data_IF_279217436943
#
_entry.id   IF_279217436943
#
_cell.length_a   1.000
_cell.length_b   1.000
_cell.length_c   1.000
_cell.angle_alpha   90.00
_cell.angle_beta   90.00
_cell.angle_gamma   90.00
#
_symmetry.space_group_name_H-M   'P 1'
#
loop_
_entity.id
_entity.type
_entity.pdbx_description
1 polymer ?
#
# COMPACT_ATOMS: atom_id res chain seq x y z
N UNK A 1 23.39 -25.92 9.74
CA UNK A 1 24.65 -26.16 8.44
C UNK A 1 24.76 -24.20 8.57
N UNK A 2 25.66 -24.25 8.52
CA UNK A 2 26.02 -22.07 8.16
C UNK A 2 26.00 -22.18 7.19
N UNK A 3 24.75 -20.80 6.87
CA UNK A 3 25.05 -19.95 5.93
C UNK A 3 26.08 -19.72 5.50
N UNK A 4 25.99 -19.76 3.91
CA UNK A 4 27.19 -20.00 3.08
C UNK A 4 26.81 -18.79 1.74
N UNK A 5 27.14 -17.82 1.89
CA UNK A 5 26.41 -16.74 0.74
C UNK A 5 27.39 -17.27 -0.43
N UNK A 6 25.99 -16.55 -1.64
CA UNK A 6 26.43 -17.08 -2.64
C UNK A 6 27.22 -16.51 -3.51
N UNK A 7 27.38 -15.14 -2.97
CA UNK A 7 27.94 -14.04 -3.71
C UNK A 7 29.54 -14.31 -3.49
N UNK A 8 29.75 -14.74 -1.88
CA UNK A 8 31.31 -15.74 -2.08
C UNK A 8 31.96 -16.66 -2.63
N UNK A 9 30.09 -17.21 -2.76
CA UNK A 9 30.94 -18.69 -3.51
C UNK A 9 31.35 -18.74 -4.94
N UNK A 10 30.78 -17.16 -5.46
CA UNK A 10 30.79 -16.89 -6.73
C UNK A 10 31.88 -16.28 -7.36
N UNK A 11 32.77 -15.79 -6.41
CA UNK A 11 33.94 -14.55 -6.15
C UNK A 11 34.87 -15.36 -6.97
N UNK A 12 35.28 -14.63 -8.01
CA UNK A 12 36.31 -15.00 -9.33
C UNK A 12 35.78 -15.79 -10.39
N UNK A 13 34.61 -16.37 -10.59
CA UNK A 13 33.62 -16.89 -11.41
C UNK A 13 32.67 -15.89 -11.85
N UNK A 14 32.73 -14.70 -11.75
CA UNK A 14 31.58 -13.63 -12.51
C UNK A 14 31.76 -13.22 -14.05
N UNK A 15 32.98 -13.55 -14.58
CA UNK A 15 33.09 -13.71 -16.13
C UNK A 15 33.31 -14.96 -16.80
N UNK A 16 32.77 -16.14 -15.79
CA UNK A 16 33.01 -17.26 -16.35
C UNK A 16 31.60 -17.38 -17.17
N UNK A 17 32.04 -18.29 -18.35
CA UNK A 17 30.79 -18.81 -19.10
C UNK A 17 29.93 -19.81 -17.91
N UNK A 18 28.84 -20.18 -18.49
CA UNK A 18 27.96 -20.88 -17.58
C UNK A 18 28.18 -22.23 -17.54
N UNK A 19 29.00 -23.11 -18.84
CA UNK A 19 29.00 -24.03 -19.04
C UNK A 19 30.57 -24.49 -18.79
N UNK A 20 31.55 -23.80 -17.93
CA UNK A 20 32.57 -23.34 -18.05
C UNK A 20 32.65 -23.72 -16.20
N UNK A 21 31.34 -22.96 -15.40
CA UNK A 21 31.30 -23.16 -14.40
C UNK A 21 31.38 -23.77 -13.50
N UNK A 22 32.28 -24.60 -12.26
CA UNK A 22 32.43 -25.95 -11.43
C UNK A 22 31.15 -26.18 -10.50
N UNK A 23 30.78 -27.16 -10.32
CA UNK A 23 29.32 -27.72 -10.36
C UNK A 23 28.77 -27.41 -9.14
N UNK A 24 29.80 -27.06 -8.10
CA UNK A 24 29.32 -26.06 -6.62
C UNK A 24 28.76 -24.90 -6.56
N UNK A 25 29.33 -24.09 -7.48
CA UNK A 25 29.29 -22.57 -8.26
C UNK A 25 27.34 -22.60 -9.27
N UNK A 26 27.92 -23.34 -10.29
CA UNK A 26 26.39 -24.11 -10.70
C UNK A 26 25.38 -24.39 -9.78
N UNK A 27 25.25 -24.93 -8.83
CA UNK A 27 24.35 -25.16 -8.34
C UNK A 27 24.06 -24.52 -7.06
N UNK A 28 25.20 -23.66 -6.71
CA UNK A 28 24.38 -22.23 -5.76
C UNK A 28 23.99 -21.63 -6.42
N UNK A 29 24.27 -21.36 -7.95
CA UNK A 29 23.36 -20.01 -8.89
C UNK A 29 21.68 -20.66 -9.30
N UNK A 30 21.90 -22.05 -9.29
CA UNK A 30 20.66 -22.45 -9.41
C UNK A 30 19.82 -22.62 -7.95
N UNK A 31 19.90 -22.82 -6.93
CA UNK A 31 19.51 -22.87 -5.54
C UNK A 31 19.08 -21.30 -4.88
N UNK A 32 19.21 -20.07 -5.69
CA UNK A 32 19.26 -19.23 -5.62
C UNK A 32 17.81 -18.33 -6.36
N UNK A 33 17.45 -19.89 -7.42
CA UNK A 33 16.26 -19.63 -7.75
C UNK A 33 15.64 -18.69 -8.57
N UNK A 34 17.03 -17.90 -8.84
CA UNK A 34 16.47 -16.66 -10.02
C UNK A 34 15.88 -17.13 -11.16
N UNK A 35 14.50 -16.38 -11.14
CA UNK A 35 13.51 -17.05 -12.45
C UNK A 35 13.54 -16.10 -13.47
N UNK A 36 13.63 -17.39 -14.96
CA UNK A 36 13.96 -16.55 -15.84
C UNK A 36 15.03 -15.67 -16.47
N UNK A 37 16.47 -16.08 -15.62
CA UNK A 37 17.25 -15.17 -15.51
C UNK A 37 18.34 -16.37 -16.10
N UNK A 38 18.95 -16.03 -16.76
CA UNK A 38 19.91 -17.50 -17.64
C UNK A 38 21.37 -16.42 -16.65
N UNK A 39 22.19 -17.18 -16.62
CA UNK A 39 23.58 -17.08 -16.52
C UNK A 39 23.95 -15.99 -17.40
N UNK A 40 23.95 -16.42 -18.39
CA UNK A 40 25.17 -16.18 -19.64
C UNK A 40 24.42 -15.16 -20.33
N UNK A 41 23.14 -14.62 -20.28
CA UNK A 41 22.56 -13.49 -20.51
C UNK A 41 22.34 -11.80 -19.66
N UNK A 42 23.63 -12.26 -18.87
CA UNK A 42 23.37 -11.21 -17.61
C UNK A 42 25.14 -10.69 -17.74
N UNK A 43 25.52 -9.90 -17.58
CA UNK A 43 26.91 -9.48 -17.50
C UNK A 43 27.16 -9.64 -15.87
N UNK A 44 28.87 -9.85 -15.70
CA UNK A 44 29.23 -9.98 -14.87
C UNK A 44 28.98 -9.19 -13.46
N UNK A 45 28.65 -7.89 -13.19
CA UNK A 45 28.52 -6.82 -12.34
C UNK A 45 27.14 -7.30 -11.78
N UNK A 46 25.85 -7.54 -12.78
CA UNK A 46 24.42 -7.85 -12.74
C UNK A 46 24.18 -9.29 -11.72
N UNK A 47 25.25 -10.32 -12.15
CA UNK A 47 25.40 -11.57 -11.51
C UNK A 47 26.00 -11.19 -10.11
N UNK A 48 27.21 -10.54 -9.96
CA UNK A 48 27.65 -10.04 -8.17
C UNK A 48 26.47 -9.32 -7.54
N UNK A 49 25.53 -8.48 -8.20
CA UNK A 49 24.40 -7.71 -7.58
C UNK A 49 23.31 -8.54 -7.01
N UNK A 50 23.10 -9.63 -8.29
CA UNK A 50 21.85 -10.60 -8.06
C UNK A 50 22.47 -11.69 -6.59
N UNK A 51 23.30 -12.33 -7.07
CA UNK A 51 23.70 -13.13 -5.59
C UNK A 51 23.73 -12.50 -4.53
N UNK A 52 24.35 -10.76 -4.13
CA UNK A 52 24.44 -9.95 -3.35
C UNK A 52 22.94 -10.00 -2.51
N UNK A 53 21.99 -9.41 -3.40
CA UNK A 53 20.44 -9.57 -3.35
C UNK A 53 20.55 -11.10 -2.68
N UNK A 54 20.32 -11.89 -3.41
CA UNK A 54 20.20 -13.07 -2.82
C UNK A 54 20.11 -13.67 -1.28
N UNK A 55 21.62 -13.29 -0.73
CA UNK A 55 22.57 -13.34 0.12
C UNK A 55 21.58 -12.47 0.78
N UNK A 56 21.49 -11.23 1.02
CA UNK A 56 20.67 -10.56 2.26
C UNK A 56 19.22 -10.92 2.61
N UNK A 57 19.08 -11.89 1.09
CA UNK A 57 17.08 -12.29 1.73
C UNK A 57 17.37 -13.21 2.52
N UNK A 58 18.59 -14.29 2.36
CA UNK A 58 18.34 -14.93 2.93
C UNK A 58 19.13 -15.57 4.28
N UNK A 59 19.97 -14.48 4.41
CA UNK A 59 21.10 -14.59 5.72
C UNK A 59 20.19 -14.55 6.84
N UNK A 60 20.57 -15.93 7.64
CA UNK A 60 19.38 -15.94 8.87
C UNK A 60 19.76 -14.52 9.77
N UNK A 61 20.89 -13.74 9.85
CA UNK A 61 20.88 -12.68 10.82
C UNK A 61 20.40 -11.67 10.09
N UNK A 62 19.90 -11.72 9.05
CA UNK A 62 18.44 -10.63 8.75
C UNK A 62 17.19 -11.09 8.28
N UNK A 63 17.38 -12.51 9.00
CA UNK A 63 15.43 -12.38 9.96
C UNK A 63 15.35 -12.31 10.77
N UNK A 64 16.31 -11.64 11.90
CA UNK A 64 16.01 -11.34 13.11
C UNK A 64 15.85 -9.89 13.23
N UNK A 65 16.58 -8.96 12.19
CA UNK A 65 16.62 -7.84 11.86
C UNK A 65 15.71 -7.69 11.36
N UNK A 66 14.82 -8.11 10.50
CA UNK A 66 14.00 -8.04 9.38
C UNK A 66 12.48 -7.90 10.30
N UNK A 67 12.24 -9.72 11.23
CA UNK A 67 11.33 -9.43 12.41
C UNK A 67 11.66 -8.26 13.38
N UNK A 68 12.64 -7.58 13.68
CA UNK A 68 12.80 -6.68 14.57
C UNK A 68 11.90 -5.54 13.54
N UNK A 69 12.53 -5.10 12.77
CA UNK A 69 11.91 -3.82 12.08
C UNK A 69 10.13 -4.22 11.22
N UNK A 70 10.01 -5.12 11.49
CA UNK A 70 8.84 -5.64 10.82
C UNK A 70 7.96 -5.19 12.01
N UNK A 71 8.21 -5.29 13.39
CA UNK A 71 7.68 -5.41 14.88
C UNK A 71 7.37 -4.15 15.63
N UNK A 72 8.82 -3.39 15.00
CA UNK A 72 8.76 -2.15 15.26
C UNK A 72 7.84 -0.80 14.17
N UNK A 73 7.84 -1.19 13.11
CA UNK A 73 6.68 -1.39 12.32
C UNK A 73 5.24 -1.04 12.92
N UNK A 74 5.03 -2.13 13.04
CA UNK A 74 3.82 -2.75 14.12
C UNK A 74 3.41 -1.64 14.91
N UNK A 75 4.66 -1.68 15.92
CA UNK A 75 4.56 -0.93 17.03
C UNK A 75 4.10 1.09 16.71
N UNK A 76 4.73 1.21 15.62
CA UNK A 76 4.85 2.59 15.24
C UNK A 76 2.90 2.77 14.42
N UNK A 77 2.73 1.95 13.90
CA UNK A 77 1.61 1.75 13.31
C UNK A 77 0.15 1.95 14.63
N UNK A 78 0.56 0.86 15.79
CA UNK A 78 -0.01 0.97 16.96
C UNK A 78 -0.44 2.08 17.58
N UNK A 79 1.01 2.79 18.17
CA UNK A 79 1.36 3.84 18.84
C UNK A 79 0.31 5.08 17.87
N UNK A 80 0.27 5.77 16.44
CA UNK A 80 -0.19 6.39 15.90
C UNK A 80 -1.72 6.04 15.88
N UNK A 81 -2.08 4.70 15.94
CA UNK A 81 -3.43 4.34 16.41
C UNK A 81 -4.14 5.02 17.58
N UNK A 82 -3.38 4.57 18.65
CA UNK A 82 -3.91 4.96 19.65
C UNK A 82 -3.43 6.69 20.19
N UNK A 83 -2.94 7.37 19.76
CA UNK A 83 -3.08 8.99 19.78
C UNK A 83 -3.91 9.73 19.01
N UNK A 84 -4.48 8.63 17.64
CA UNK A 84 -5.35 8.98 17.28
C UNK A 84 -7.11 8.81 18.12
N UNK A 85 -7.05 7.69 18.66
CA UNK A 85 -8.26 7.40 19.45
C UNK A 85 -7.95 8.27 20.41
N UNK A 86 -6.66 8.89 21.53
CA UNK A 86 -7.37 9.81 22.61
C UNK A 86 -7.33 11.03 21.94
N UNK A 87 -6.78 11.36 20.88
CA UNK A 87 -7.22 12.35 20.13
C UNK A 87 -9.02 12.24 19.70
N UNK A 88 -9.59 11.98 19.64
CA UNK A 88 -11.04 11.49 19.68
C UNK A 88 -11.77 11.50 20.75
N UNK A 89 -11.83 11.00 21.82
CA UNK A 89 -12.05 11.29 23.03
C UNK A 89 -12.72 12.55 23.54
N UNK A 90 -13.84 12.41 23.93
CA UNK A 90 -14.23 13.81 24.71
C UNK A 90 -13.92 14.17 26.12
N UNK A 91 -13.14 14.80 26.62
CA UNK A 91 -12.87 15.59 27.73
C UNK A 91 -13.30 16.67 28.27
N UNK A 92 -14.74 17.03 28.69
CA UNK A 92 -15.16 17.80 29.12
C UNK A 92 -14.97 18.69 30.24
N UNK A 93 -14.56 17.64 31.36
CA UNK A 93 -13.71 18.28 32.67
C UNK A 93 -12.69 18.75 33.11
N UNK A 94 -11.92 19.44 33.14
CA UNK A 94 -10.53 19.51 33.36
C UNK A 94 -9.93 18.94 33.98
N UNK A 95 -9.89 17.97 34.57
CA UNK A 95 -9.47 16.73 34.86
C UNK A 95 -9.18 15.67 34.26
N UNK A 96 -10.44 15.36 33.48
CA UNK A 96 -10.24 15.03 32.46
C UNK A 96 -9.64 15.30 31.22
N UNK A 97 -9.44 16.30 30.73
CA UNK A 97 -8.46 17.31 29.83
C UNK A 97 -7.02 17.04 30.38
N UNK A 98 -6.77 17.19 31.60
CA UNK A 98 -5.33 16.85 32.12
C UNK A 98 -4.96 15.28 32.09
N UNK A 99 -5.43 15.08 32.26
CA UNK A 99 -5.08 13.18 31.63
C UNK A 99 -4.95 12.48 30.02
N UNK A 100 -6.13 13.36 29.77
CA UNK A 100 -5.70 13.10 28.06
C UNK A 100 -4.77 14.21 27.46
N UNK A 101 -4.13 15.11 27.84
CA UNK A 101 -2.82 15.43 27.77
C UNK A 101 -1.83 14.30 28.13
N UNK A 102 -1.65 14.27 29.10
CA UNK A 102 -0.74 13.50 30.08
C UNK A 102 -0.63 12.08 28.97
N UNK A 103 -1.85 11.13 28.35
CA UNK A 103 -1.72 10.06 27.47
C UNK A 103 -1.23 10.61 26.14
N UNK A 104 -1.68 11.36 25.82
CA UNK A 104 -1.06 12.08 24.14
C UNK A 104 0.91 12.42 24.34
N UNK A 105 0.96 13.16 25.28
CA UNK A 105 2.25 12.84 25.53
C UNK A 105 2.97 11.62 26.19
N UNK A 106 2.97 10.91 26.95
CA UNK A 106 3.33 9.73 26.62
C UNK A 106 3.14 8.67 25.30
N UNK A 107 2.25 8.36 24.77
CA UNK A 107 2.36 8.17 23.62
C UNK A 107 2.93 8.68 22.25
N UNK A 108 2.84 9.76 22.52
CA UNK A 108 4.43 10.54 21.52
C UNK A 108 5.68 10.38 21.41
N UNK A 109 5.94 10.27 22.91
CA UNK A 109 7.13 10.10 23.47
C UNK A 109 7.43 8.61 23.16
N UNK A 110 6.38 7.43 23.05
CA UNK A 110 6.84 6.26 22.35
C UNK A 110 7.18 5.96 21.01
N UNK A 111 6.09 7.15 19.97
CA UNK A 111 6.29 6.97 19.16
C UNK A 111 7.69 7.61 18.38
N UNK A 112 8.35 8.50 18.93
CA UNK A 112 9.33 9.71 18.85
C UNK A 112 10.91 8.46 19.56
N UNK A 113 11.00 7.58 19.96
CA UNK A 113 11.48 6.05 20.56
C UNK A 113 11.72 5.24 19.64
N UNK A 114 10.34 4.66 18.93
CA UNK A 114 10.11 4.10 17.84
C UNK A 114 10.78 3.94 16.87
N UNK A 115 10.55 5.87 16.47
CA UNK A 115 11.22 6.20 15.28
C UNK A 115 12.20 6.15 15.26
N UNK A 116 12.95 6.56 16.55
CA UNK A 116 14.51 7.03 16.74
C UNK A 116 15.07 5.70 16.70
N UNK A 117 14.96 4.83 16.80
CA UNK A 117 15.65 3.08 16.64
C UNK A 117 15.21 2.82 14.99
N UNK A 118 14.46 3.25 14.45
CA UNK A 118 14.37 3.37 13.06
C UNK A 118 15.49 3.89 12.14
N UNK A 119 16.22 5.03 13.14
CA UNK A 119 17.55 5.37 12.60
C UNK A 119 18.95 5.49 13.32
N UNK A 120 18.89 4.05 14.13
CA UNK A 120 19.56 4.02 15.04
C UNK A 120 20.75 2.45 14.19
N UNK A 121 21.94 2.85 13.69
CA UNK A 121 22.33 1.34 13.18
C UNK A 121 22.40 0.34 14.21
N UNK A 122 21.71 -1.11 14.04
CA UNK A 122 22.12 -2.11 14.61
C UNK A 122 23.74 -2.40 14.86
N UNK A 123 24.35 -1.51 15.28
CA UNK A 123 25.73 -2.02 15.45
C UNK A 123 27.18 -0.98 14.90
N UNK A 124 28.33 -0.85 15.20
CA UNK A 124 29.20 -0.51 14.41
C UNK A 124 29.64 -0.78 13.06
N UNK A 125 29.44 -2.71 12.99
CA UNK A 125 29.71 -2.80 11.82
C UNK A 125 28.32 -2.97 11.21
N UNK A 126 27.90 -1.87 11.01
CA UNK A 126 26.49 -1.75 10.17
C UNK A 126 27.24 -2.19 8.68
N UNK A 127 27.16 -3.10 8.06
CA UNK A 127 27.32 -3.50 6.29
C UNK A 127 27.13 -2.28 5.90
N UNK A 128 27.79 -1.63 5.01
CA UNK A 128 27.50 -0.37 4.00
C UNK A 128 26.11 -1.42 3.34
N UNK A 129 25.31 -0.51 3.76
CA UNK A 129 23.90 -0.69 2.84
C UNK A 129 24.42 -0.26 1.49
N UNK A 130 24.70 -0.90 0.95
CA UNK A 130 25.10 -0.67 -0.70
C UNK A 130 23.32 -0.52 -0.79
N UNK A 131 23.44 0.88 -1.24
CA UNK A 131 21.81 1.07 -1.75
C UNK A 131 21.58 0.38 -2.13
N UNK A 132 20.50 -0.19 -1.40
CA UNK A 132 19.48 -0.96 -2.28
C UNK A 132 19.02 -0.35 -3.43
N UNK A 133 19.52 -1.20 -4.96
CA UNK A 133 18.72 -0.10 -6.21
C UNK A 133 17.65 -0.10 -6.55
N UNK A 134 16.77 0.95 -5.70
CA UNK A 134 15.57 1.35 -5.91
C UNK A 134 15.58 2.00 -7.34
N UNK A 135 15.07 1.71 -8.66
CA UNK A 135 14.97 2.47 -9.58
C UNK A 135 14.94 3.84 -9.43
N UNK A 136 15.50 4.85 -10.27
CA UNK A 136 16.16 6.51 -9.84
C UNK A 136 14.50 6.84 -9.88
N UNK A 137 13.29 6.13 -10.15
CA UNK A 137 12.21 6.96 -9.80
C UNK A 137 11.72 6.41 -8.05
N UNK A 138 11.91 5.37 -8.06
CA UNK A 138 11.74 4.91 -6.33
C UNK A 138 12.91 5.38 -5.67
N UNK A 139 14.52 5.39 -6.00
CA UNK A 139 14.32 6.63 -4.90
C UNK A 139 14.36 7.92 -5.16
N UNK A 140 14.01 8.86 -6.10
CA UNK A 140 13.88 10.31 -6.14
C UNK A 140 12.57 10.03 -4.94
N UNK A 141 11.27 9.30 -5.54
CA UNK A 141 10.18 8.90 -4.28
C UNK A 141 10.95 9.24 -3.18
N UNK A 142 11.89 7.99 -2.44
CA UNK A 142 12.40 7.72 -1.09
C UNK A 142 12.88 9.14 -0.58
N UNK A 143 13.50 9.70 -1.43
CA UNK A 143 13.97 11.20 -0.91
C UNK A 143 13.57 12.32 -0.57
N UNK A 144 12.36 12.44 -2.02
CA UNK A 144 11.37 13.36 -1.74
C UNK A 144 10.31 12.99 -0.47
N UNK A 145 10.04 12.04 -0.35
CA UNK A 145 8.73 11.66 0.85
C UNK A 145 8.97 11.14 2.03
N UNK A 146 10.22 10.71 2.19
CA UNK A 146 10.79 9.83 3.39
C UNK A 146 10.46 8.97 3.34
N UNK A 147 9.58 8.09 2.35
CA UNK A 147 8.93 6.84 2.16
C UNK A 147 8.36 6.62 0.26
N UNK A 148 8.40 5.63 0.06
CA UNK A 148 8.15 5.05 -1.29
C UNK A 148 6.27 5.32 -1.01
N UNK A 149 6.08 6.04 -2.41
CA UNK A 149 4.28 6.16 -2.38
C UNK A 149 3.67 4.37 -2.63
N UNK A 150 2.27 4.35 -1.63
CA UNK A 150 1.56 3.35 -1.94
C UNK A 150 0.94 3.31 -3.57
N UNK A 151 1.21 3.31 -4.47
CA UNK A 151 0.99 3.13 -5.54
C UNK A 151 -0.73 2.50 -6.08
N UNK A 152 -0.84 1.07 -5.23
CA UNK A 152 -1.72 0.46 -5.25
C UNK A 152 -2.86 0.66 -4.29
N UNK A 153 -2.92 1.62 -3.33
CA UNK A 153 -3.73 2.32 -2.95
C UNK A 153 -4.06 3.99 -3.44
N UNK A 154 -2.98 4.73 -4.27
CA UNK A 154 -3.82 5.50 -4.96
C UNK A 154 -4.28 5.17 -5.91
N UNK A 155 -4.34 4.14 -6.64
CA UNK A 155 -4.34 3.93 -7.99
C UNK A 155 -5.43 2.87 -8.27
N UNK A 156 -4.93 1.63 -7.15
CA UNK A 156 -6.48 0.53 -7.83
C UNK A 156 -7.28 0.44 -6.45
N UNK A 157 -7.16 1.21 -5.70
CA UNK A 157 -8.12 1.47 -4.50
C UNK A 157 -9.23 2.25 -4.76
N UNK A 158 -8.47 3.80 -4.82
CA UNK A 158 -9.27 4.72 -5.48
C UNK A 158 -9.42 5.25 -6.78
N UNK A 159 -11.13 4.96 -7.16
CA UNK A 159 -11.61 5.06 -8.30
C UNK A 159 -11.47 6.38 -9.00
N UNK A 160 -11.77 7.45 -7.90
CA UNK A 160 -11.13 9.00 -8.25
C UNK A 160 -10.57 9.40 -7.78
N UNK A 161 -9.74 10.40 -8.12
CA UNK A 161 -8.41 11.23 -7.69
C UNK A 161 -9.31 12.59 -7.53
N UNK A 162 -9.14 13.67 -6.68
CA UNK A 162 -9.00 15.23 -5.87
C UNK A 162 -7.72 15.35 -7.52
N UNK A 163 -8.12 17.04 -7.68
CA UNK A 163 -7.47 17.62 -8.48
C UNK A 163 -6.03 17.54 -7.72
N UNK A 164 -5.84 18.15 -6.42
CA UNK A 164 -4.75 18.42 -5.61
C UNK A 164 -3.97 16.76 -5.37
N UNK A 165 -4.77 15.76 -5.31
CA UNK A 165 -4.04 14.08 -5.33
C UNK A 165 -3.66 13.87 -6.70
N UNK A 166 -3.82 13.97 -7.99
CA UNK A 166 -3.62 13.93 -8.84
C UNK A 166 -2.21 14.73 -9.44
N UNK A 167 -2.09 15.36 -9.14
CA UNK A 167 -0.92 16.74 -9.54
C UNK A 167 0.22 16.16 -8.63
N UNK A 168 0.14 16.03 -7.17
CA UNK A 168 1.01 15.01 -6.74
C UNK A 168 1.62 14.12 -6.79
N UNK A 169 0.23 12.79 -7.24
CA UNK A 169 1.29 11.91 -7.23
C UNK A 169 1.43 11.90 -8.81
N UNK A 170 0.99 12.55 -9.91
CA UNK A 170 1.99 12.47 -11.02
C UNK A 170 2.99 13.34 -10.99
N UNK A 171 3.26 14.11 -9.76
CA UNK A 171 4.62 14.64 -9.82
C UNK A 171 5.67 14.07 -8.71
N UNK A 172 5.12 12.85 -8.38
CA UNK A 172 5.85 11.90 -7.41
C UNK A 172 5.92 12.16 -6.19
N UNK A 173 5.09 13.01 -5.79
CA UNK A 173 4.68 13.67 -4.01
C UNK A 173 3.32 12.49 -4.06
N UNK A 174 3.57 11.95 -2.38
CA UNK A 174 2.49 11.56 -1.56
C UNK A 174 1.61 12.38 -1.46
N UNK A 175 0.39 12.66 -1.30
CA UNK A 175 -0.29 13.31 -1.44
C UNK A 175 -0.84 13.27 0.79
N UNK A 176 -0.66 12.71 1.19
CA UNK A 176 -0.95 12.86 2.82
C UNK A 176 0.42 13.19 3.62
N UNK A 177 1.44 13.22 2.76
CA UNK A 177 2.88 13.66 3.37
C UNK A 177 2.97 15.60 2.71
N UNK A 178 1.88 15.29 1.57
CA UNK A 178 2.23 17.33 0.80
C UNK A 178 0.80 17.94 0.84
N UNK A 179 -0.14 17.31 1.80
CA UNK A 179 -1.37 18.38 1.47
C UNK A 179 -0.81 19.67 1.56
N UNK A 180 -0.34 20.29 1.86
CA UNK A 180 -0.02 21.40 1.40
C UNK A 180 1.69 21.73 0.66
N UNK A 181 1.28 22.10 -0.46
CA UNK A 181 2.88 22.30 -1.23
C UNK A 181 3.31 23.53 -1.02
N UNK A 182 3.23 23.99 0.09
CA UNK A 182 3.87 25.31 0.51
C UNK A 182 4.78 24.90 1.76
N UNK A 183 4.32 23.71 2.67
CA UNK A 183 5.17 22.99 3.63
C UNK A 183 5.77 22.10 3.14
N UNK A 184 7.28 22.39 4.18
CA UNK A 184 8.37 21.13 3.69
C UNK A 184 8.39 20.17 4.53
N UNK A 185 7.88 19.02 4.35
CA UNK A 185 7.54 18.08 5.49
C UNK A 185 9.05 17.45 5.66
N UNK A 186 10.56 17.48 5.12
CA UNK A 186 11.45 17.18 5.41
C UNK A 186 13.01 18.12 4.81
N UNK A 187 14.01 17.71 5.30
CA UNK A 187 15.20 18.23 5.06
C UNK A 187 15.42 18.57 3.45
N UNK A 188 14.85 17.19 2.55
CA UNK A 188 15.55 17.32 0.78
C UNK A 188 14.58 18.71 0.37
N UNK A 189 15.11 18.68 -0.63
CA UNK A 189 14.29 19.90 -1.55
C UNK A 189 13.59 19.44 -2.59
N UNK A 190 12.18 19.35 -1.95
CA UNK A 190 11.76 19.20 -3.22
C UNK A 190 10.90 19.89 -4.16
N UNK A 191 11.46 20.99 -3.92
CA UNK A 191 11.16 22.18 -4.33
C UNK A 191 10.37 22.09 -5.94
N UNK A 192 11.20 21.42 -7.22
CA UNK A 192 10.82 21.19 -8.48
C UNK A 192 9.73 20.10 -8.30
N UNK A 193 9.28 19.06 -7.35
CA UNK A 193 8.83 18.47 -7.53
C UNK A 193 6.82 19.06 -6.78
N UNK A 194 7.07 19.95 -6.41
CA UNK A 194 6.16 21.12 -5.54
C UNK A 194 5.95 21.70 -6.81
N UNK A 195 6.75 22.38 -7.88
CA UNK A 195 6.56 23.76 -8.61
C UNK A 195 5.78 22.83 -9.21
N UNK A 196 6.25 21.88 -9.91
CA UNK A 196 5.32 21.20 -11.05
C UNK A 196 3.79 20.24 -10.58
N UNK A 197 3.96 19.79 -9.64
CA UNK A 197 2.38 19.71 -8.70
C UNK A 197 1.26 20.95 -8.81
N UNK A 198 2.17 22.21 -7.95
CA UNK A 198 1.39 23.54 -8.26
C UNK A 198 0.90 23.95 -9.51
N UNK A 199 1.81 23.85 -10.76
CA UNK A 199 1.37 24.24 -12.03
C UNK A 199 0.60 22.98 -12.69
N UNK A 200 0.10 21.62 -12.27
CA UNK A 200 -0.75 21.03 -13.10
C UNK A 200 -2.30 21.13 -12.14
N UNK A 201 -1.93 21.56 -10.67
CA UNK A 201 -3.11 21.79 -10.02
C UNK A 201 -3.63 23.34 -10.59
N UNK A 202 -3.16 24.00 -10.73
CA UNK A 202 -3.34 25.63 -11.28
C UNK A 202 -4.23 25.16 -12.68
N UNK A 203 -3.71 24.32 -13.29
CA UNK A 203 -4.21 24.38 -15.18
C UNK A 203 -5.53 23.45 -15.05
N UNK A 204 -5.73 22.63 -14.09
CA UNK A 204 -6.61 21.57 -13.69
C UNK A 204 -7.51 22.55 -12.90
N UNK A 205 -7.56 23.29 -11.88
CA UNK A 205 -8.59 24.41 -11.50
C UNK A 205 -8.94 25.34 -12.76
N UNK A 206 -8.34 25.62 -13.22
CA UNK A 206 -8.91 26.86 -14.58
C UNK A 206 -9.40 26.02 -15.50
N UNK A 207 -9.85 24.85 -15.46
CA UNK A 207 -10.34 23.83 -16.66
C UNK A 207 -11.18 23.56 -15.56
N UNK A 208 -11.59 23.52 -14.53
CA UNK A 208 -12.58 22.86 -13.80
C UNK A 208 -12.89 21.52 -14.00
N UNK A 209 -11.61 20.97 -13.64
CA UNK A 209 -11.09 19.64 -13.36
C UNK A 209 -11.05 19.38 -12.17
N UNK A 210 -12.27 18.69 -11.64
CA UNK A 210 -12.44 18.47 -9.92
C UNK A 210 -11.89 16.74 -9.19
N UNK A 211 -12.61 16.05 -9.77
CA UNK A 211 -12.97 14.31 -9.67
C UNK A 211 -12.63 13.95 -11.03
N UNK A 212 -11.18 12.79 -11.11
CA UNK A 212 -11.25 11.79 -12.24
C UNK A 212 -10.44 10.86 -12.04
N UNK A 213 -10.98 9.82 -13.01
CA UNK A 213 -9.94 8.66 -12.52
C UNK A 213 -8.65 8.71 -13.03
N UNK A 214 -7.41 7.90 -12.11
CA UNK A 214 -6.11 8.10 -12.63
C UNK A 214 -6.16 7.90 -13.90
N UNK A 215 -6.77 7.10 -15.05
CA UNK A 215 -5.95 6.82 -16.50
C UNK A 215 -6.69 8.49 -16.99
N UNK A 216 -8.61 9.33 -16.49
CA UNK A 216 -8.53 10.32 -17.41
C UNK A 216 -7.57 11.53 -16.80
N UNK A 217 -6.40 11.29 -15.42
CA UNK A 217 -5.69 12.17 -15.22
C UNK A 217 -4.43 11.93 -16.09
N UNK A 218 -4.22 10.67 -16.82
CA UNK A 218 -2.94 9.92 -17.58
C UNK A 218 -3.44 11.24 -18.83
N UNK A 219 -4.40 10.48 -19.47
CA UNK A 219 -4.53 11.39 -20.79
C UNK A 219 -4.62 12.55 -20.63
N UNK A 220 -5.21 13.72 -20.11
CA UNK A 220 -5.31 14.69 -19.47
C UNK A 220 -3.45 15.43 -19.95
N UNK A 221 -2.80 14.50 -18.18
CA UNK A 221 -1.55 15.23 -18.77
C UNK A 221 -0.79 15.07 -19.47
N UNK A 222 -0.79 14.07 -20.82
CA UNK A 222 -0.29 14.28 -21.96
C UNK A 222 -0.95 15.15 -22.71
N UNK A 223 -1.93 15.59 -23.14
CA UNK A 223 -2.61 16.57 -23.98
C UNK A 223 -1.80 17.57 -23.35
N UNK A 224 -1.89 17.94 -22.22
CA UNK A 224 -0.82 19.31 -21.89
C UNK A 224 0.14 18.97 -21.80
N UNK A 225 1.14 18.29 -22.17
CA UNK A 225 2.49 17.99 -22.21
C UNK A 225 3.23 17.82 -20.65
N UNK A 226 2.72 17.42 -20.01
CA UNK A 226 2.89 17.36 -18.48
C UNK A 226 3.51 16.27 -18.45
N UNK A 227 5.04 16.47 -17.82
CA UNK A 227 6.13 14.87 -17.30
C UNK A 227 5.33 14.37 -16.25
N UNK A 228 5.07 13.24 -16.53
CA UNK A 228 4.34 12.57 -15.44
C UNK A 228 5.34 11.75 -14.50
N UNK A 229 5.54 11.45 -13.68
CA UNK A 229 6.24 10.55 -12.75
C UNK A 229 5.80 8.65 -13.66
N UNK A 230 7.16 8.53 -13.49
CA UNK A 230 7.34 7.06 -14.17
C UNK A 230 6.42 6.01 -13.60
N UNK A 231 6.79 5.84 -12.00
CA UNK A 231 5.88 5.05 -11.49
C UNK A 231 4.20 5.44 -11.25
N UNK A 232 3.96 6.35 -11.35
CA UNK A 232 2.27 6.90 -11.66
C UNK A 232 1.60 6.16 -13.00
N UNK A 233 2.39 6.07 -14.16
CA UNK A 233 2.46 5.68 -15.78
C UNK A 233 2.40 4.19 -15.23
N UNK A 234 3.24 3.46 -15.09
CA UNK A 234 3.43 2.01 -14.46
C UNK A 234 2.28 1.57 -14.16
N UNK A 235 1.72 2.22 -12.72
CA UNK A 235 0.73 1.69 -11.71
C UNK A 235 -0.53 1.75 -13.00
N UNK A 236 -0.77 3.05 -13.36
CA UNK A 236 -1.98 3.34 -14.11
C UNK A 236 -1.96 2.08 -15.03
N UNK A 237 -1.13 1.98 -16.13
CA UNK A 237 -1.12 1.21 -17.17
C UNK A 237 -1.17 -0.62 -16.99
N UNK A 238 -0.60 -0.52 -15.55
CA UNK A 238 -1.05 -1.83 -14.99
C UNK A 238 -2.24 -2.40 -14.73
N UNK A 239 -2.82 -1.11 -13.79
CA UNK A 239 -4.21 -1.50 -13.53
C UNK A 239 -4.93 -1.63 -15.01
N UNK A 240 -4.87 -0.79 -16.08
CA UNK A 240 -5.78 -1.04 -17.53
C UNK A 240 -5.57 -2.26 -18.15
N UNK A 241 -4.33 -3.02 -17.82
CA UNK A 241 -3.47 -4.26 -18.43
C UNK A 241 -4.96 -5.08 -17.98
N UNK A 242 -4.85 -5.53 -16.37
CA UNK A 242 -6.03 -6.08 -15.71
C UNK A 242 -7.50 -6.34 -15.82
N UNK A 243 -7.27 -5.01 -16.91
CA UNK A 243 -9.17 -5.01 -17.35
C UNK A 243 -9.32 -5.63 -18.68
N UNK A 244 -8.66 -5.32 -19.58
CA UNK A 244 -8.36 -5.51 -21.18
C UNK A 244 -8.27 -7.12 -21.22
N UNK A 245 -7.52 -7.82 -20.45
CA UNK A 245 -7.33 -9.29 -20.89
C UNK A 245 -7.79 -10.67 -20.25
N UNK A 246 -8.91 -10.98 -20.80
CA UNK A 246 -9.64 -12.15 -21.08
C UNK A 246 -10.85 -12.45 -19.54
N UNK A 247 -11.91 -12.92 -19.93
CA UNK A 247 -12.49 -13.48 -18.35
C UNK A 247 -11.91 -14.52 -17.51
N UNK A 248 -11.28 -14.54 -17.18
CA UNK A 248 -10.03 -15.87 -16.42
C UNK A 248 -11.21 -16.40 -15.72
N UNK A 249 -11.63 -17.95 -16.21
CA UNK A 249 -11.91 -18.86 -15.71
C UNK A 249 -11.15 -18.90 -14.20
N UNK A 250 -11.99 -19.06 -12.52
CA UNK A 250 -11.70 -18.41 -11.45
C UNK A 250 -10.50 -19.71 -11.13
N UNK A 251 -8.96 -18.87 -11.15
CA UNK A 251 -7.99 -19.56 -10.28
C UNK A 251 -7.73 -19.01 -8.75
N UNK A 252 -8.79 -18.99 -7.91
CA UNK A 252 -8.35 -18.71 -6.67
C UNK A 252 -8.01 -17.34 -6.11
N UNK A 253 -8.76 -16.74 -6.09
CA UNK A 253 -9.18 -15.30 -5.01
C UNK A 253 -8.32 -15.86 -3.72
N UNK A 254 -7.37 -15.23 -3.23
CA UNK A 254 -6.97 -15.14 -1.53
C UNK A 254 -8.79 -15.20 -0.99
N UNK A 255 -8.64 -15.92 -0.40
CA UNK A 255 -10.46 -15.84 0.24
C UNK A 255 -10.05 -14.27 0.75
N UNK A 256 -11.22 -13.56 0.33
CA UNK A 256 -12.16 -12.39 1.36
C UNK A 256 -12.15 -13.09 2.37
N UNK A 257 -11.84 -12.17 3.66
CA UNK A 257 -11.97 -12.96 5.11
C UNK A 257 -13.68 -12.45 4.86
N UNK A 258 -14.03 -14.19 4.77
CA UNK A 258 -15.43 -14.58 4.68
C UNK A 258 -16.44 -13.55 5.02
N UNK A 259 -16.20 -12.46 6.29
CA UNK A 259 -16.58 -11.83 6.56
C UNK A 259 -17.04 -10.41 5.83
N UNK A 260 -16.04 -10.04 5.24
CA UNK A 260 -16.10 -8.96 4.23
C UNK A 260 -16.80 -9.04 2.80
N UNK A 261 -16.79 -10.25 2.69
CA UNK A 261 -17.77 -10.94 1.03
C UNK A 261 -18.77 -11.35 1.69
N UNK A 262 -19.47 -11.60 2.64
CA UNK A 262 -20.60 -11.35 3.15
C UNK A 262 -21.90 -10.20 3.62
N UNK A 263 -21.11 -9.35 3.73
CA UNK A 263 -21.26 -7.78 4.28
C UNK A 263 -21.55 -7.27 2.54
N UNK A 264 -20.31 -7.54 1.52
CA UNK A 264 -20.29 -6.77 -0.11
C UNK A 264 -21.95 -7.62 -0.56
N UNK A 265 -22.40 -8.94 -0.45
CA UNK A 265 -23.33 -9.95 -0.99
C UNK A 265 -24.79 -8.79 -0.39
N UNK A 266 -24.73 -8.62 0.73
CA UNK A 266 -25.65 -8.38 1.27
C UNK A 266 -25.88 -6.77 0.77
N UNK A 267 -25.32 -5.82 0.86
CA UNK A 267 -24.63 -4.48 -0.02
C UNK A 267 -25.36 -4.49 -1.67
N UNK A 268 -24.72 -5.32 -2.02
CA UNK A 268 -25.51 -5.81 -4.00
C UNK A 268 -26.34 -6.04 -3.92
N UNK A 269 -27.21 -6.87 -3.13
CA UNK A 269 -28.53 -7.49 -2.63
C UNK A 269 -29.32 -6.11 -2.78
N UNK A 270 -29.07 -5.33 -1.64
CA UNK A 270 -29.48 -4.03 -1.85
C UNK A 270 -29.60 -3.20 -2.46
N UNK A 271 -28.92 -2.88 -3.50
CA UNK A 271 -28.63 -2.19 -4.78
C UNK A 271 -29.42 -2.79 -6.03
N UNK A 272 -29.61 -4.03 -6.15
CA UNK A 272 -30.25 -4.92 -7.09
C UNK A 272 -31.77 -4.64 -6.97
N UNK A 273 -31.74 -4.92 -5.56
CA UNK A 273 -33.18 -4.47 -5.22
C UNK A 273 -33.57 -3.20 -5.09
N UNK A 274 -33.24 -1.87 -5.72
CA UNK A 274 -33.53 -0.42 -5.64
C UNK A 274 -33.67 0.39 -4.16
N UNK A 275 -32.92 -0.89 -3.26
CA UNK A 275 -32.93 -0.07 -1.82
C UNK A 275 -31.41 0.52 -1.93
N UNK A 276 -31.42 1.69 -1.02
CA UNK A 276 -30.37 2.48 -0.35
C UNK A 276 -30.03 1.51 1.22
N UNK A 277 -29.08 1.29 0.80
CA UNK A 277 -28.57 0.87 2.61
C UNK A 277 -28.73 1.94 3.22
N UNK A 278 -28.53 2.84 3.54
CA UNK A 278 -28.23 3.79 4.13
C UNK A 278 -29.55 4.95 4.62
N UNK A 279 -30.54 4.02 4.02
CA UNK A 279 -32.18 4.46 4.49
C UNK A 279 -33.40 3.28 3.92
N UNK A 280 -32.91 2.47 4.82
CA UNK A 280 -34.12 1.03 4.77
C UNK A 280 -35.19 1.27 5.48
N UNK A 281 -36.61 1.49 4.67
CA UNK A 281 -37.36 1.79 5.47
C UNK A 281 -37.66 0.69 6.40
N UNK A 282 -38.29 1.25 7.98
CA UNK A 282 -38.46 0.57 8.63
C UNK A 282 -40.24 -0.31 8.30
N UNK A 283 -39.80 -1.37 8.61
CA UNK A 283 -40.58 -2.54 8.48
C UNK A 283 -42.21 -1.88 9.20
N UNK A 284 -43.43 -1.98 8.06
CA UNK A 284 -44.29 -1.96 7.99
C UNK A 284 -45.23 -3.25 8.52
N UNK A 285 -46.36 -3.62 9.64
CA UNK A 285 -46.49 -4.49 9.80
C UNK A 285 -47.70 -4.68 9.18
N UNK A 286 -47.76 -6.42 8.29
CA UNK A 286 -48.44 -7.10 6.92
C UNK A 286 -47.52 -6.48 5.63
N UNK A 287 -46.40 -6.04 5.59
CA UNK A 287 -45.35 -6.39 4.48
C UNK A 287 -44.04 -7.23 4.60
N UNK A 288 -43.38 -7.73 3.88
CA UNK A 288 -42.28 -8.61 3.51
C UNK A 288 -41.63 -7.27 3.93
N UNK A 289 -40.60 -7.22 5.40
CA UNK A 289 -39.46 -6.79 5.00
C UNK A 289 -38.61 -6.72 4.36
N UNK A 290 -37.71 -6.04 3.98
CA UNK A 290 -36.44 -5.47 3.30
C UNK A 290 -35.42 -6.52 3.69
N UNK A 291 -35.30 -6.48 4.97
CA UNK A 291 -34.23 -7.97 5.42
C UNK A 291 -34.43 -9.30 5.44
N UNK A 292 -35.75 -9.67 5.06
CA UNK A 292 -36.33 -10.60 4.03
C UNK A 292 -36.10 -11.02 2.93
N UNK A 293 -36.65 -9.99 2.14
CA UNK A 293 -36.13 -9.93 0.68
C UNK A 293 -34.75 -10.12 0.14
N UNK A 294 -34.04 -9.31 0.97
CA UNK A 294 -32.69 -9.64 0.64
C UNK A 294 -31.96 -11.16 1.44
N UNK A 295 -32.89 -11.99 2.12
CA UNK A 295 -32.32 -13.38 2.67
C UNK A 295 -33.09 -13.85 1.65
N UNK A 296 -34.44 -13.78 0.99
CA UNK A 296 -34.60 -14.44 -0.20
C UNK A 296 -33.75 -14.35 -1.96
N UNK A 297 -33.72 -13.24 -1.53
CA UNK A 297 -32.70 -12.99 -2.90
C UNK A 297 -31.16 -14.20 -2.68
N UNK A 298 -30.71 -14.09 -1.48
CA UNK A 298 -29.40 -14.37 -1.44
C UNK A 298 -29.60 -16.04 -0.94
N UNK A 299 -31.24 -16.61 -1.04
CA UNK A 299 -30.56 -17.81 -0.87
C UNK A 299 -30.25 -19.07 -1.36
N UNK A 300 -29.80 -18.61 -2.61
CA UNK A 300 -28.57 -19.46 -3.45
C UNK A 300 -27.39 -19.52 -2.81
N UNK A 301 -26.77 -18.35 -2.22
CA UNK A 301 -25.49 -18.87 -1.21
C UNK A 301 -25.64 -19.59 -0.27
N UNK A 302 -26.43 -20.21 -0.12
CA UNK A 302 -26.36 -21.28 1.07
C UNK A 302 -26.12 -20.94 2.32
N UNK A 303 -26.12 -19.66 2.75
CA UNK A 303 -26.31 -18.77 4.04
C UNK A 303 -27.06 -19.53 5.25
N UNK A 304 -26.62 -19.73 6.10
CA UNK A 304 -27.39 -20.10 7.58
C UNK A 304 -28.05 -18.72 8.33
N UNK A 305 -29.12 -18.73 8.21
CA UNK A 305 -29.70 -17.39 8.94
C UNK A 305 -29.16 -16.70 9.88
N UNK A 306 -28.49 -17.54 10.84
CA UNK A 306 -26.92 -16.67 11.58
C UNK A 306 -26.33 -16.19 11.21
N UNK A 307 -25.78 -16.75 10.24
CA UNK A 307 -24.62 -16.16 9.34
C UNK A 307 -24.67 -14.76 8.77
N UNK A 308 -26.01 -14.98 8.13
CA UNK A 308 -27.12 -13.43 7.66
C UNK A 308 -27.14 -12.78 8.71
N UNK A 309 -28.10 -12.90 9.90
CA UNK A 309 -28.23 -11.86 10.69
C UNK A 309 -26.94 -11.53 11.46
N UNK A 310 -25.87 -12.15 11.54
CA UNK A 310 -24.56 -11.31 12.00
C UNK A 310 -24.14 -10.32 10.83
N UNK A 311 -23.88 -10.77 10.01
CA UNK A 311 -23.77 -9.95 8.98
C UNK A 311 -24.40 -8.28 8.56
N UNK A 312 -25.92 -8.79 8.74
CA UNK A 312 -26.00 -7.48 8.46
C UNK A 312 -26.08 -7.02 9.77
N UNK A 313 -26.02 -7.40 11.05
CA UNK A 313 -25.59 -6.27 12.47
C UNK A 313 -24.26 -5.72 12.15
N UNK A 314 -23.41 -5.92 11.76
CA UNK A 314 -21.89 -5.80 11.55
C UNK A 314 -21.83 -4.65 10.82
N UNK A 315 -22.82 -5.06 9.63
CA UNK A 315 -23.65 -3.40 8.62
C UNK A 315 -23.93 -2.40 9.38
N UNK A 316 -24.95 -2.76 9.82
CA UNK A 316 -25.97 -2.00 11.04
C UNK A 316 -24.54 -0.90 12.15
N UNK A 317 -23.39 -1.90 13.07
CA UNK A 317 -22.99 -1.15 13.93
C UNK A 317 -21.44 -0.76 12.93
N UNK A 318 -21.38 -0.77 11.90
CA UNK A 318 -20.34 0.29 11.02
C UNK A 318 -21.35 1.35 10.58
N UNK A 319 -22.09 1.33 10.33
CA UNK A 319 -23.21 2.42 9.81
C UNK A 319 -23.06 2.30 8.14
N UNK A 320 -22.64 1.28 7.89
CA UNK A 320 -22.80 0.52 6.15
C UNK A 320 -24.35 0.50 5.73
N UNK A 321 -25.17 0.02 6.51
CA UNK A 321 -26.75 0.02 6.43
C UNK A 321 -27.26 0.80 7.69
N UNK A 322 -28.50 1.47 7.66
CA UNK A 322 -29.26 2.44 8.05
C UNK A 322 -30.55 2.61 8.19
N UNK A 323 -31.70 1.84 9.03
CA UNK A 323 -32.81 1.59 9.27
C UNK A 323 -33.85 2.85 10.00
N UNK A 324 -34.44 3.43 9.00
CA UNK A 324 -35.44 4.77 8.89
C UNK A 324 -37.00 5.08 9.86
#
# INVERSE_FOLDING_TARGET
MEYQSTAELLEGFWTTPWGELPEKQAAAWKLAEFPGIKWDDIGPERRKLLATQYDQKNDPKNEEEGEFWFNNSCDIADVKREIREIELLSAPLPSERAEKLRQLDDARKRLAELKAAQFKPLGDESPKIEQQELSGAQFAEYIVNGFLIDWDYWILKMPVLTTAQAARLMAGLDPDVFESLDNRPNSNNPEAFCSRAKKMERSAIAQQIALQSPSKWLEWAGNHSFSVHEAFRVAVSETLNTCDSEVPKSKGEAPLQRQRFQEQEIIRALNELDYNPQSIPKWKAGERGVKSAIREFLKDHKWSDKVFDKAWQRLRDSGEIAEF
#
